data_IF_579401516543
#
_entry.id   IF_579401516543
#
_cell.length_a   1.000
_cell.length_b   1.000
_cell.length_c   1.000
_cell.angle_alpha   90.00
_cell.angle_beta   90.00
_cell.angle_gamma   90.00
#
_symmetry.space_group_name_H-M   'P 1'
#
loop_
_entity.id
_entity.type
_entity.pdbx_description
1 polymer ?
#
# COMPACT_ATOMS: atom_id res chain seq x y z
N UNK A 1 38.56 -0.71 18.82
CA UNK A 1 37.74 -0.82 17.71
C UNK A 1 36.32 -0.48 17.50
N UNK A 2 35.95 0.22 16.66
CA UNK A 2 34.44 0.62 16.58
C UNK A 2 33.39 -0.23 15.79
N UNK A 3 32.71 -0.99 16.12
CA UNK A 3 31.87 -1.61 14.78
C UNK A 3 31.13 -0.63 14.20
N UNK A 4 31.54 -0.09 13.07
CA UNK A 4 30.08 0.79 12.58
C UNK A 4 28.93 -0.43 12.07
N UNK A 5 28.11 -0.17 13.02
CA UNK A 5 26.42 -1.02 12.87
C UNK A 5 25.60 0.49 12.30
N UNK A 6 25.35 0.89 11.05
CA UNK A 6 24.96 1.71 11.07
C UNK A 6 23.84 1.37 10.74
N UNK A 7 23.08 1.04 11.56
CA UNK A 7 21.98 0.27 11.60
C UNK A 7 20.42 1.72 11.01
N UNK A 8 20.03 1.13 9.56
CA UNK A 8 19.15 2.47 9.05
C UNK A 8 17.93 1.93 9.74
N UNK A 9 17.10 3.00 10.58
CA UNK A 9 15.81 2.99 11.64
C UNK A 9 15.10 3.85 10.48
N UNK A 10 14.07 2.56 9.59
CA UNK A 10 13.06 3.46 9.20
C UNK A 10 11.65 3.24 10.00
N UNK A 11 11.44 4.70 10.11
CA UNK A 11 10.89 5.37 10.72
C UNK A 11 9.39 6.04 9.74
N UNK A 12 8.09 5.57 10.06
CA UNK A 12 7.43 5.90 9.32
C UNK A 12 6.21 6.64 10.18
N UNK A 13 6.46 8.41 9.42
CA UNK A 13 5.64 9.03 9.80
C UNK A 13 4.10 8.87 9.38
N UNK A 14 2.91 9.53 10.34
CA UNK A 14 1.47 9.71 9.42
C UNK A 14 1.55 10.97 8.72
N UNK A 15 1.53 10.44 7.14
CA UNK A 15 1.15 11.95 6.88
C UNK A 15 0.06 12.74 6.28
N UNK A 16 -1.23 11.65 6.75
CA UNK A 16 -2.73 11.99 6.58
C UNK A 16 -3.54 11.16 6.70
N UNK A 17 -4.73 11.31 7.25
CA UNK A 17 -5.99 10.30 6.84
C UNK A 17 -6.35 10.95 5.90
N UNK A 18 -7.17 9.45 5.53
CA UNK A 18 -8.00 9.90 3.91
C UNK A 18 -9.03 9.27 4.03
N UNK A 19 -9.90 8.93 3.10
CA UNK A 19 -11.01 8.63 2.18
C UNK A 19 -10.59 7.64 0.44
N UNK A 20 -10.46 6.69 0.84
CA UNK A 20 -10.20 5.54 -0.32
C UNK A 20 -10.88 4.43 -0.43
N UNK A 21 -11.37 3.94 -1.78
CA UNK A 21 -12.33 2.59 -1.60
C UNK A 21 -10.61 1.63 -2.10
N UNK A 22 -10.74 0.99 -1.25
CA UNK A 22 -10.37 -0.50 -1.14
C UNK A 22 -10.97 -1.83 -1.91
N UNK A 23 -10.16 -2.70 -2.86
CA UNK A 23 -10.85 -3.25 -3.39
C UNK A 23 -9.92 -4.47 -3.61
N UNK A 24 -9.91 -5.49 -2.90
CA UNK A 24 -9.20 -6.71 -3.11
C UNK A 24 -9.07 -7.24 -4.80
N UNK A 25 -7.57 -6.94 -5.58
CA UNK A 25 -8.11 -7.91 -6.84
C UNK A 25 -7.47 -9.38 -7.17
N UNK A 26 -7.10 -9.77 -6.00
CA UNK A 26 -6.75 -11.63 -5.77
C UNK A 26 -8.27 -11.93 -5.57
N UNK A 27 -9.26 -11.43 -5.22
CA UNK A 27 -10.37 -12.33 -4.99
C UNK A 27 -11.93 -12.78 -6.15
N UNK A 28 -11.26 -13.41 -7.03
CA UNK A 28 -12.89 -14.34 -7.78
C UNK A 28 -12.81 -15.15 -6.83
N UNK A 29 -13.53 -15.15 -6.17
CA UNK A 29 -14.50 -15.98 -5.59
C UNK A 29 -14.33 -17.28 -4.97
N UNK A 30 -13.20 -17.78 -4.44
CA UNK A 30 -12.44 -19.10 -3.96
C UNK A 30 -12.22 -18.72 -2.66
N UNK A 31 -13.11 -19.31 -1.46
CA UNK A 31 -13.53 -19.52 -0.25
C UNK A 31 -12.43 -21.04 -0.64
N UNK A 32 -11.07 -20.96 -0.80
CA UNK A 32 -10.06 -21.61 -0.24
C UNK A 32 -9.09 -21.82 0.84
N UNK A 33 -9.41 -22.56 1.98
CA UNK A 33 -8.59 -23.04 2.89
C UNK A 33 -7.53 -23.53 2.33
N UNK A 34 -5.91 -22.98 3.27
CA UNK A 34 -4.58 -23.31 3.03
C UNK A 34 -4.05 -23.77 1.66
N UNK A 35 -3.08 -22.24 1.31
CA UNK A 35 -2.09 -22.28 0.18
C UNK A 35 -1.49 -21.30 -0.93
N UNK A 36 -0.69 -19.95 -0.63
CA UNK A 36 0.72 -20.51 0.35
C UNK A 36 1.08 -19.46 -0.30
N UNK A 37 1.82 -19.03 0.90
CA UNK A 37 2.37 -17.45 0.72
C UNK A 37 2.70 -16.61 -0.97
N UNK A 38 1.80 -15.37 -0.66
CA UNK A 38 2.46 -15.24 -2.24
C UNK A 38 1.28 -13.72 -2.26
N UNK A 39 1.35 -12.78 -1.64
CA UNK A 39 0.74 -11.41 -2.10
C UNK A 39 -0.35 -11.17 -2.03
N UNK A 40 -1.18 -10.64 -1.36
CA UNK A 40 -2.66 -10.26 -1.80
C UNK A 40 -2.25 -8.94 -2.04
N UNK A 41 -2.92 -8.69 -3.08
CA UNK A 41 -3.06 -7.50 -3.80
C UNK A 41 -4.05 -6.87 -3.72
N UNK A 42 -4.05 -5.37 -3.83
CA UNK A 42 -5.58 -4.52 -3.46
C UNK A 42 -5.18 -3.28 -4.24
N UNK A 43 -6.27 -3.29 -4.94
CA UNK A 43 -6.47 -1.65 -5.57
C UNK A 43 -6.95 -0.67 -4.54
N UNK A 44 -6.30 0.24 -4.30
CA UNK A 44 -6.49 1.43 -3.57
C UNK A 44 -6.81 3.06 -4.36
N UNK A 45 -8.14 3.27 -4.60
CA UNK A 45 -8.25 4.27 -5.11
C UNK A 45 -8.98 5.31 -4.66
N UNK A 46 -8.21 6.15 -4.76
CA UNK A 46 -8.59 7.96 -3.26
C UNK A 46 -8.55 9.00 -4.65
N UNK A 47 -9.12 10.29 -4.06
CA UNK A 47 -9.19 11.46 -4.94
C UNK A 47 -7.39 11.91 -4.90
N UNK A 48 -6.97 12.66 -6.37
CA UNK A 48 -5.62 12.81 -6.05
C UNK A 48 -5.35 13.99 -5.17
N UNK A 49 -4.05 13.47 -5.28
CA UNK A 49 -3.33 14.17 -4.07
C UNK A 49 -1.55 14.31 -4.68
N UNK A 50 -1.39 15.45 -4.86
CA UNK A 50 0.01 15.41 -4.71
C UNK A 50 0.52 14.98 -4.03
N UNK A 51 2.08 14.22 -4.41
CA UNK A 51 3.03 13.81 -3.41
C UNK A 51 2.92 12.02 -3.14
N UNK A 52 1.58 11.57 -3.38
CA UNK A 52 1.63 9.99 -3.07
C UNK A 52 2.51 9.37 -4.35
N UNK A 53 3.41 8.72 -3.30
CA UNK A 53 4.65 8.00 -3.89
C UNK A 53 4.54 6.40 -3.58
N UNK A 54 5.48 5.42 -4.53
CA UNK A 54 5.27 4.28 -3.95
C UNK A 54 6.26 3.70 -2.71
N UNK A 55 7.14 4.66 -2.19
CA UNK A 55 7.62 4.77 -1.10
C UNK A 55 7.12 4.56 0.01
N UNK A 56 5.66 5.44 -0.33
CA UNK A 56 4.58 5.39 1.08
C UNK A 56 4.02 3.49 1.71
N UNK A 57 3.10 4.11 2.87
CA UNK A 57 1.79 2.91 2.82
C UNK A 57 1.04 3.43 3.62
N UNK A 58 -0.28 2.76 3.17
CA UNK A 58 -1.02 3.08 3.57
C UNK A 58 -1.58 1.59 4.83
N UNK A 59 -1.95 2.54 5.93
CA UNK A 59 -2.80 1.62 6.85
C UNK A 59 -3.89 1.94 7.35
N UNK A 60 -4.91 0.57 7.76
CA UNK A 60 -6.04 0.81 8.04
C UNK A 60 -6.09 -0.23 9.03
N UNK A 61 -6.23 0.44 10.23
CA UNK A 61 -5.86 -0.21 11.43
C UNK A 61 -4.83 -1.00 11.97
N UNK A 62 -4.78 -2.36 11.95
CA UNK A 62 -3.36 -3.00 12.45
C UNK A 62 -3.16 -3.57 11.02
N UNK A 63 -3.97 -3.13 9.46
CA UNK A 63 -3.61 -3.60 8.18
C UNK A 63 -2.78 -2.87 7.58
N UNK A 64 -1.32 -3.33 7.05
CA UNK A 64 -0.62 -2.34 6.26
C UNK A 64 -1.05 -2.81 5.17
N UNK A 65 -1.10 -1.32 3.72
CA UNK A 65 -0.57 -2.19 2.35
C UNK A 65 0.38 -1.22 1.83
N UNK A 66 1.53 -1.86 1.38
CA UNK A 66 2.77 -1.64 0.67
C UNK A 66 2.46 -0.55 -0.88
N UNK A 67 2.22 0.58 -1.16
CA UNK A 67 2.23 0.77 -2.61
C UNK A 67 3.14 0.72 -3.32
N UNK A 68 2.58 -0.62 -4.13
CA UNK A 68 3.49 -1.02 -5.37
C UNK A 68 3.54 0.03 -6.57
N UNK A 69 2.26 0.81 -7.21
CA UNK A 69 2.20 1.34 -7.97
C UNK A 69 1.25 2.76 -8.03
N UNK A 70 1.42 4.00 -8.51
CA UNK A 70 0.37 4.90 -8.31
C UNK A 70 0.23 5.63 -9.82
N UNK A 71 -1.10 5.36 -10.20
CA UNK A 71 -1.81 5.92 -11.79
C UNK A 71 -2.27 7.10 -11.52
N UNK A 72 -2.18 8.00 -12.09
CA UNK A 72 -3.37 8.90 -11.78
C UNK A 72 -4.18 8.50 -13.16
N UNK A 73 -5.83 8.39 -13.08
CA UNK A 73 -6.91 7.69 -13.59
C UNK A 73 -7.29 8.70 -14.82
N UNK A 74 -6.41 8.60 -15.73
CA UNK A 74 -6.77 9.54 -17.35
C UNK A 74 -6.58 10.79 -16.87
N UNK A 75 -5.23 11.03 -16.33
CA UNK A 75 -3.87 12.01 -16.24
C UNK A 75 -4.87 13.62 -16.00
N UNK A 76 -6.05 13.24 -15.70
CA UNK A 76 -7.22 14.65 -15.13
C UNK A 76 -7.15 15.63 -14.30
N UNK A 77 -6.18 14.64 -12.81
CA UNK A 77 -5.68 15.04 -11.40
C UNK A 77 -7.25 14.82 -10.63
N UNK A 78 -8.19 14.27 -11.00
CA UNK A 78 -9.07 13.47 -10.25
C UNK A 78 -8.93 12.45 -9.31
N UNK A 79 -8.31 11.77 -9.95
CA UNK A 79 -8.16 10.27 -9.28
C UNK A 79 -7.16 9.56 -9.21
N UNK A 80 -6.51 9.06 -8.07
CA UNK A 80 -5.39 7.95 -8.00
C UNK A 80 -5.37 6.70 -7.57
N UNK A 81 -5.11 5.79 -8.51
CA UNK A 81 -5.46 4.32 -8.31
C UNK A 81 -3.51 3.84 -8.14
N UNK A 82 -4.14 3.00 -6.90
CA UNK A 82 -2.84 2.83 -6.10
C UNK A 82 -3.19 1.57 -6.11
N UNK A 83 -2.08 0.73 -6.48
CA UNK A 83 -1.82 -0.87 -6.97
C UNK A 83 -1.05 -0.86 -5.46
N UNK A 84 -1.31 -1.83 -4.39
CA UNK A 84 -0.94 -2.35 -2.89
C UNK A 84 -0.72 -3.22 -2.92
N UNK A 85 -0.12 -3.90 -1.87
CA UNK A 85 0.08 -5.13 -1.55
C UNK A 85 0.16 -4.77 0.31
N UNK A 86 -0.70 -6.41 0.81
CA UNK A 86 -0.97 -6.38 1.72
C UNK A 86 0.28 -6.95 2.75
N UNK A 87 0.75 -6.32 3.83
CA UNK A 87 2.23 -6.71 3.99
C UNK A 87 1.65 -7.42 5.45
N UNK A 88 1.29 -8.56 6.11
CA UNK A 88 1.60 -8.94 7.94
C UNK A 88 2.99 -8.47 8.43
N UNK A 89 3.09 -8.05 9.60
CA UNK A 89 4.11 -7.40 10.23
C UNK A 89 4.83 -8.83 10.98
#
# INVERSE_FOLDING_TARGET
>A
MATGAGGFTTSWAGVADLWAALTPTGGSEGVEAGRIAGKRAYEIVLRYRAGVRPAMRFRLGSRIFEILTVTDMGERHRWLRCLCEERDL
#
